data_IF_306234473196
#
_entry.id   IF_306234473196
#
_cell.length_a   1.000
_cell.length_b   1.000
_cell.length_c   1.000
_cell.angle_alpha   90.00
_cell.angle_beta   90.00
_cell.angle_gamma   90.00
#
_symmetry.space_group_name_H-M   'P 1'
#
loop_
_entity.id
_entity.type
_entity.pdbx_description
1 polymer ?
#
# COMPACT_ATOMS: atom_id res chain seq x y z
N UNK A 1 26.55 -6.58 -37.50
CA UNK A 1 27.09 -8.09 -37.13
C UNK A 1 26.72 -8.69 -35.78
N UNK A 2 25.60 -9.59 -35.72
CA UNK A 2 25.11 -9.80 -34.29
C UNK A 2 26.06 -11.61 -34.14
N UNK A 3 27.26 -10.90 -33.53
CA UNK A 3 28.07 -12.48 -32.73
C UNK A 3 27.10 -12.83 -31.96
N UNK A 4 26.47 -14.55 -32.09
CA UNK A 4 26.33 -14.98 -31.41
C UNK A 4 27.19 -15.41 -30.24
N UNK A 5 27.50 -14.85 -29.40
CA UNK A 5 28.22 -15.22 -28.41
C UNK A 5 27.43 -16.08 -27.67
N UNK A 6 28.07 -16.85 -27.04
CA UNK A 6 27.71 -18.17 -25.86
C UNK A 6 27.51 -17.44 -24.63
N UNK A 7 26.54 -18.00 -23.77
CA UNK A 7 25.75 -17.81 -22.44
C UNK A 7 27.25 -17.32 -21.51
N UNK A 8 28.43 -18.93 -21.80
CA UNK A 8 29.67 -19.03 -20.81
C UNK A 8 30.46 -17.74 -21.32
N UNK A 9 30.58 -17.31 -22.75
CA UNK A 9 31.69 -15.85 -23.04
C UNK A 9 31.31 -14.73 -22.46
N UNK A 10 29.75 -14.61 -22.51
CA UNK A 10 29.40 -13.50 -21.96
C UNK A 10 29.22 -13.36 -20.47
N UNK A 11 29.31 -14.38 -19.69
CA UNK A 11 29.19 -14.56 -18.31
C UNK A 11 30.47 -14.49 -18.09
N UNK A 12 31.47 -14.74 -18.16
CA UNK A 12 32.76 -14.81 -18.48
C UNK A 12 33.49 -13.07 -18.37
N UNK A 13 32.99 -12.18 -19.67
CA UNK A 13 33.47 -10.94 -19.51
C UNK A 13 32.26 -10.07 -18.70
N UNK A 14 31.41 -10.57 -18.05
CA UNK A 14 30.19 -9.74 -17.21
C UNK A 14 31.00 -9.95 -15.95
N UNK A 15 31.37 -11.04 -15.62
CA UNK A 15 32.20 -11.19 -14.29
C UNK A 15 33.75 -10.75 -14.38
N UNK A 16 34.55 -10.97 -15.37
CA UNK A 16 36.07 -10.85 -15.12
C UNK A 16 36.28 -9.39 -15.86
N UNK A 17 35.71 -8.58 -16.95
CA UNK A 17 35.93 -7.46 -16.84
C UNK A 17 34.79 -6.60 -16.85
N UNK A 18 33.88 -6.41 -16.34
CA UNK A 18 32.95 -5.80 -16.11
C UNK A 18 31.79 -5.38 -17.37
N UNK A 19 31.75 -6.21 -18.30
CA UNK A 19 31.16 -5.64 -19.49
C UNK A 19 29.96 -5.34 -19.55
N UNK A 20 29.78 -4.15 -19.34
CA UNK A 20 28.29 -3.34 -19.86
C UNK A 20 27.62 -4.24 -21.02
N UNK A 21 28.41 -3.86 -22.11
CA UNK A 21 27.59 -4.44 -23.38
C UNK A 21 27.30 -5.56 -23.61
N UNK A 22 27.85 -6.53 -22.69
CA UNK A 22 27.69 -8.15 -22.81
C UNK A 22 26.61 -8.18 -21.39
N UNK A 23 26.23 -7.50 -20.45
CA UNK A 23 25.60 -7.52 -19.54
C UNK A 23 24.06 -6.97 -20.37
N UNK A 24 23.90 -5.52 -21.01
CA UNK A 24 22.72 -5.52 -21.89
C UNK A 24 22.33 -6.49 -22.93
N UNK A 25 23.43 -7.10 -23.61
CA UNK A 25 23.07 -7.92 -24.51
C UNK A 25 22.63 -9.15 -23.77
N UNK A 26 23.00 -9.64 -22.63
CA UNK A 26 22.37 -10.77 -21.61
C UNK A 26 20.93 -10.03 -21.52
N UNK A 27 20.27 -9.34 -21.17
CA UNK A 27 19.45 -8.38 -20.76
C UNK A 27 18.45 -9.08 -22.03
N UNK A 28 18.57 -8.32 -22.99
CA UNK A 28 18.07 -8.31 -24.65
C UNK A 28 17.49 -9.99 -24.70
N UNK A 29 18.86 -10.87 -24.41
CA UNK A 29 18.72 -12.56 -25.30
C UNK A 29 18.06 -12.97 -24.15
N UNK A 30 17.50 -12.87 -22.92
CA UNK A 30 16.79 -13.59 -21.81
C UNK A 30 15.60 -12.27 -21.75
N UNK A 31 15.03 -11.66 -22.15
CA UNK A 31 14.01 -10.75 -21.95
C UNK A 31 12.76 -11.48 -22.14
N UNK A 32 12.98 -11.99 -23.29
CA UNK A 32 10.91 -12.95 -23.94
C UNK A 32 11.27 -13.94 -23.19
N UNK A 33 12.43 -14.68 -22.54
CA UNK A 33 12.19 -15.75 -21.87
C UNK A 33 11.44 -15.65 -20.03
N UNK A 34 11.94 -14.46 -19.70
CA UNK A 34 11.27 -13.59 -18.61
C UNK A 34 9.72 -13.44 -18.89
N UNK A 35 9.58 -12.94 -20.19
CA UNK A 35 8.05 -12.63 -20.54
C UNK A 35 7.14 -13.38 -20.85
N UNK A 36 7.84 -14.90 -21.03
CA UNK A 36 7.36 -16.19 -21.21
C UNK A 36 7.04 -16.97 -20.10
N UNK A 37 7.51 -16.62 -19.19
CA UNK A 37 7.36 -17.60 -17.67
C UNK A 37 6.31 -16.62 -16.98
N UNK A 38 6.16 -15.05 -17.06
CA UNK A 38 5.16 -14.08 -16.80
C UNK A 38 4.06 -14.19 -16.91
N UNK A 39 3.95 -14.69 -18.10
CA UNK A 39 2.73 -14.88 -18.99
C UNK A 39 2.48 -16.19 -18.51
N UNK A 40 2.35 -17.27 -17.86
CA UNK A 40 2.24 -18.49 -17.34
C UNK A 40 1.67 -18.42 -15.98
N UNK A 41 1.93 -17.15 -15.53
CA UNK A 41 1.61 -17.09 -13.91
C UNK A 41 0.25 -16.30 -13.48
N UNK A 42 -0.95 -16.25 -14.29
CA UNK A 42 -1.91 -16.00 -14.89
C UNK A 42 -1.98 -14.42 -13.85
N UNK A 43 -1.29 -13.48 -14.01
CA UNK A 43 -0.96 -12.78 -12.55
C UNK A 43 -2.00 -11.26 -13.61
N UNK A 44 -2.52 -10.36 -12.18
CA UNK A 44 -2.70 -9.13 -13.06
C UNK A 44 -2.10 -8.50 -13.96
N UNK A 45 -2.42 -7.54 -15.25
CA UNK A 45 -1.38 -6.85 -15.54
C UNK A 45 -0.57 -6.23 -15.10
N UNK A 46 -1.18 -5.12 -14.18
CA UNK A 46 -0.82 -4.46 -13.12
C UNK A 46 0.86 -4.66 -12.32
N UNK A 47 1.07 -6.15 -12.55
CA UNK A 47 1.66 -6.97 -11.85
C UNK A 47 3.11 -7.33 -12.89
N UNK A 48 3.06 -7.34 -13.73
CA UNK A 48 3.63 -7.65 -14.81
C UNK A 48 4.98 -6.68 -14.79
N UNK A 49 4.99 -5.90 -15.10
CA UNK A 49 6.37 -4.74 -14.51
C UNK A 49 7.30 -5.11 -13.80
N UNK A 50 6.33 -5.18 -12.80
CA UNK A 50 7.33 -5.40 -11.90
C UNK A 50 7.68 -6.83 -11.43
N UNK A 51 7.11 -8.02 -11.78
CA UNK A 51 7.70 -9.03 -11.85
C UNK A 51 8.58 -9.20 -13.17
N UNK A 52 9.29 -8.37 -14.43
CA UNK A 52 9.67 -8.60 -15.08
C UNK A 52 11.08 -8.26 -14.57
N UNK A 53 11.10 -6.77 -14.17
CA UNK A 53 11.84 -6.37 -13.26
C UNK A 53 12.55 -7.32 -12.36
N UNK A 54 12.38 -8.08 -11.45
CA UNK A 54 12.42 -8.74 -10.73
C UNK A 54 13.43 -10.11 -11.23
N UNK A 55 12.36 -10.78 -12.80
CA UNK A 55 13.45 -11.31 -13.45
C UNK A 55 14.29 -10.99 -14.24
N UNK A 56 14.72 -9.58 -14.23
CA UNK A 56 15.88 -8.98 -15.02
C UNK A 56 16.76 -9.21 -13.79
N UNK A 57 16.24 -9.05 -12.17
CA UNK A 57 17.18 -9.11 -11.27
C UNK A 57 17.62 -10.29 -10.70
N UNK A 58 16.84 -11.18 -11.13
CA UNK A 58 16.94 -12.86 -11.01
C UNK A 58 17.95 -13.33 -11.78
N UNK A 59 17.70 -12.59 -13.05
CA UNK A 59 18.87 -12.83 -14.11
C UNK A 59 20.17 -12.21 -14.06
N UNK A 60 20.52 -10.84 -13.55
CA UNK A 60 21.65 -10.06 -13.11
C UNK A 60 22.38 -11.02 -11.76
N UNK A 61 21.39 -11.84 -10.70
CA UNK A 61 22.05 -12.99 -10.18
C UNK A 61 22.43 -13.83 -10.56
N UNK A 62 21.74 -14.60 -11.32
CA UNK A 62 22.01 -15.87 -11.91
C UNK A 62 23.66 -16.11 -12.75
N UNK A 63 23.74 -14.53 -13.42
CA UNK A 63 24.75 -14.39 -14.00
C UNK A 63 25.95 -14.04 -13.11
N UNK A 64 26.16 -13.98 -11.84
CA UNK A 64 27.14 -13.72 -10.77
C UNK A 64 27.46 -14.99 -9.83
N UNK A 65 26.01 -16.09 -9.75
CA UNK A 65 26.05 -17.27 -9.40
C UNK A 65 26.57 -18.44 -10.05
N UNK A 66 26.13 -18.78 -11.41
CA UNK A 66 25.88 -19.56 -11.93
C UNK A 66 27.74 -20.38 -11.82
N UNK A 67 27.60 -21.87 -12.05
CA UNK A 67 28.45 -22.29 -11.58
C UNK A 67 28.65 -23.58 -12.76
N UNK A 68 29.23 -23.74 -14.16
CA UNK A 68 29.97 -24.59 -15.02
C UNK A 68 29.96 -26.55 -14.33
N UNK A 69 31.03 -25.98 -12.84
CA UNK A 69 30.75 -27.42 -12.69
C UNK A 69 29.57 -28.66 -12.14
N UNK A 70 28.43 -27.88 -12.25
CA UNK A 70 27.17 -28.72 -11.97
C UNK A 70 26.84 -29.51 -13.54
N UNK A 71 27.13 -29.53 -14.31
CA UNK A 71 27.07 -29.96 -15.44
C UNK A 71 25.05 -29.80 -15.69
N UNK A 72 24.72 -28.14 -15.33
CA UNK A 72 23.45 -27.88 -16.31
C UNK A 72 24.07 -26.35 -16.95
N UNK A 73 23.67 -26.42 -18.26
CA UNK A 73 23.29 -25.11 -19.02
C UNK A 73 23.03 -23.87 -18.17
N UNK A 74 23.41 -22.49 -18.73
CA UNK A 74 23.12 -21.87 -17.74
C UNK A 74 21.85 -20.92 -17.96
N UNK A 75 20.99 -21.66 -19.08
CA UNK A 75 19.54 -21.53 -19.47
C UNK A 75 18.93 -22.61 -18.27
N UNK A 76 19.22 -22.99 -17.72
CA UNK A 76 18.66 -24.19 -17.07
C UNK A 76 18.59 -23.85 -15.83
N UNK A 77 19.37 -23.47 -14.86
CA UNK A 77 19.88 -22.45 -13.94
C UNK A 77 19.10 -21.59 -13.75
N UNK A 78 19.19 -20.83 -14.56
CA UNK A 78 18.79 -19.32 -14.65
C UNK A 78 16.94 -19.74 -14.88
N UNK A 79 16.43 -20.73 -15.14
CA UNK A 79 15.14 -20.89 -15.84
C UNK A 79 14.51 -21.42 -13.97
N UNK A 80 15.51 -22.27 -13.54
CA UNK A 80 15.07 -23.21 -12.25
C UNK A 80 14.73 -21.78 -11.16
N UNK A 81 15.91 -20.49 -11.21
CA UNK A 81 16.12 -19.73 -9.76
C UNK A 81 15.06 -18.99 -10.08
N UNK A 82 14.45 -18.17 -11.25
CA UNK A 82 13.80 -17.72 -11.86
C UNK A 82 11.83 -17.79 -11.26
N UNK A 83 11.75 -19.43 -11.80
CA UNK A 83 10.82 -19.90 -11.50
C UNK A 83 10.47 -19.80 -9.74
N UNK A 84 11.56 -20.45 -9.08
CA UNK A 84 11.41 -20.09 -7.29
C UNK A 84 11.04 -19.04 -6.64
N UNK A 85 11.75 -17.87 -7.78
CA UNK A 85 12.01 -16.50 -7.60
C UNK A 85 10.10 -15.94 -7.62
N UNK A 86 9.69 -16.18 -8.67
CA UNK A 86 8.54 -15.42 -8.95
C UNK A 86 7.29 -16.04 -7.96
N UNK A 87 7.58 -18.04 -7.94
CA UNK A 87 6.51 -18.20 -6.71
C UNK A 87 6.67 -17.66 -5.31
N UNK A 88 8.09 -17.26 -4.70
CA UNK A 88 8.02 -16.76 -4.05
C UNK A 88 7.22 -15.62 -4.15
N UNK A 89 7.29 -14.60 -4.66
CA UNK A 89 7.04 -13.17 -4.81
C UNK A 89 5.36 -13.53 -5.06
N UNK A 90 4.41 -14.35 -5.91
CA UNK A 90 3.60 -15.16 -5.97
C UNK A 90 2.64 -14.68 -4.43
N UNK A 91 3.49 -15.35 -3.39
CA UNK A 91 3.26 -16.19 -1.84
C UNK A 91 2.78 -14.29 -1.41
N UNK A 92 3.75 -13.76 -1.28
CA UNK A 92 3.53 -12.38 -0.93
C UNK A 92 2.49 -11.31 -1.42
N UNK A 93 2.05 -11.54 -2.64
CA UNK A 93 1.07 -10.93 -3.42
C UNK A 93 0.38 -10.04 -2.45
N UNK A 94 -0.31 -8.76 -1.98
CA UNK A 94 -0.98 -8.03 -1.72
C UNK A 94 -2.84 -8.83 -2.23
N UNK A 95 -3.32 -9.25 -1.10
CA UNK A 95 -5.05 -10.00 -1.00
C UNK A 95 -6.07 -8.31 -1.18
N UNK A 96 -5.34 -6.99 -0.57
CA UNK A 96 -6.23 -6.23 -1.14
C UNK A 96 -5.74 -5.48 -2.10
N UNK A 97 -6.91 -4.77 -2.61
CA UNK A 97 -6.43 -3.94 -3.98
C UNK A 97 -6.33 -2.17 -3.37
N UNK A 98 -5.27 -1.62 -3.45
CA UNK A 98 -5.61 -0.15 -2.88
C UNK A 98 -6.24 0.18 -4.23
N UNK A 99 -7.05 1.16 -3.63
CA UNK A 99 -8.14 1.97 -4.66
C UNK A 99 -6.99 3.28 -4.41
N UNK A 100 -7.02 4.03 -5.76
CA UNK A 100 -6.80 5.46 -5.22
C UNK A 100 -8.21 6.20 -4.74
N UNK A 101 -7.92 7.04 -3.62
CA UNK A 101 -8.59 7.63 -2.71
C UNK A 101 -9.10 8.81 -3.76
N UNK A 102 -10.45 8.77 -4.65
CA UNK A 102 -10.79 10.14 -5.26
C UNK A 102 -11.06 10.91 -4.38
N UNK A 103 -10.76 10.94 -2.62
CA UNK A 103 -10.78 12.36 -2.42
C UNK A 103 -9.94 13.04 -2.37
N UNK A 104 -8.78 13.24 -3.19
CA UNK A 104 -7.75 14.09 -3.53
C UNK A 104 -8.67 15.18 -4.19
N UNK A 105 -9.68 15.12 -5.27
CA UNK A 105 -9.81 15.97 -6.22
C UNK A 105 -11.15 16.34 -6.16
N UNK A 106 -11.96 16.04 -5.10
CA UNK A 106 -12.63 17.50 -4.54
C UNK A 106 -12.40 18.15 -3.69
N UNK A 107 -12.02 19.00 -4.72
CA UNK A 107 -11.59 19.91 -4.24
C UNK A 107 -12.79 20.72 -3.17
N UNK A 108 -12.18 20.31 -1.72
CA UNK A 108 -12.81 20.98 -0.77
C UNK A 108 -13.53 22.48 -1.14
N UNK A 109 -14.28 22.64 -1.65
CA UNK A 109 -14.87 23.75 -0.98
C UNK A 109 -15.42 23.33 0.28
N UNK A 110 -14.28 23.96 1.14
CA UNK A 110 -15.02 24.72 2.48
C UNK A 110 -16.01 25.21 2.38
N UNK A 111 -17.19 24.79 1.99
CA UNK A 111 -18.66 25.41 2.56
C UNK A 111 -18.10 25.64 3.97
N UNK A 112 -18.00 26.74 4.03
CA UNK A 112 -17.92 26.72 6.21
C UNK A 112 -19.68 26.58 6.03
N UNK A 113 -20.33 25.42 6.43
CA UNK A 113 -21.48 25.04 6.82
C UNK A 113 -21.33 26.30 7.49
N UNK A 114 -21.96 27.30 7.39
CA UNK A 114 -22.59 28.39 8.95
C UNK A 114 -23.14 27.21 10.09
N UNK A 115 -22.15 26.84 11.11
CA UNK A 115 -22.14 26.42 12.46
C UNK A 115 -23.30 26.45 12.41
N UNK A 116 -24.86 26.14 11.92
CA UNK A 116 -25.77 26.15 13.05
C UNK A 116 -25.75 26.49 14.40
N UNK A 117 -25.56 27.22 15.21
CA UNK A 117 -25.27 27.46 16.72
C UNK A 117 -27.00 26.89 16.93
N UNK A 118 -26.88 25.54 17.97
CA UNK A 118 -27.83 25.28 19.07
C UNK A 118 -28.25 26.16 19.66
N UNK A 119 -30.00 26.59 19.45
CA UNK A 119 -30.67 27.44 20.33
C UNK A 119 -30.88 26.55 21.33
N UNK A 120 -30.78 26.97 22.84
CA UNK A 120 -30.98 26.32 24.06
C UNK A 120 -32.03 27.08 24.50
N UNK A 121 -33.25 26.49 24.81
CA UNK A 121 -34.54 27.38 25.28
C UNK A 121 -34.18 27.46 26.88
N UNK A 122 -33.05 26.80 27.47
CA UNK A 122 -32.75 27.05 29.01
C UNK A 122 -31.59 27.14 29.45
N UNK A 123 -30.89 28.34 30.29
CA UNK A 123 -29.30 28.26 30.74
C UNK A 123 -29.07 26.87 31.34
N UNK A 124 -29.67 26.08 31.58
CA UNK A 124 -29.18 24.58 32.51
C UNK A 124 -28.51 24.21 31.04
N UNK A 125 -29.19 24.18 29.87
CA UNK A 125 -29.17 23.13 29.02
C UNK A 125 -27.66 23.34 28.01
N UNK A 126 -27.67 24.96 28.39
CA UNK A 126 -26.19 25.70 27.87
C UNK A 126 -25.40 25.28 28.49
N UNK A 127 -25.37 25.30 30.10
CA UNK A 127 -24.29 24.90 30.34
C UNK A 127 -23.94 23.61 30.67
N UNK A 128 -24.98 22.54 30.34
CA UNK A 128 -24.50 21.77 30.20
C UNK A 128 -23.88 21.34 28.76
N UNK A 129 -24.23 21.72 27.60
CA UNK A 129 -23.83 21.76 26.85
C UNK A 129 -22.58 22.05 26.99
N UNK A 130 -22.10 23.16 27.24
CA UNK A 130 -20.25 23.31 27.32
C UNK A 130 -19.87 22.68 28.41
N UNK A 131 -20.75 21.93 29.55
CA UNK A 131 -19.76 21.22 30.01
C UNK A 131 -19.13 20.05 30.03
N UNK A 132 -20.43 19.25 29.55
CA UNK A 132 -20.42 18.23 28.95
C UNK A 132 -20.05 17.60 27.36
N UNK A 133 -20.13 18.35 26.52
CA UNK A 133 -19.92 18.45 25.34
C UNK A 133 -19.17 18.72 24.44
N UNK A 134 -18.74 20.19 25.21
CA UNK A 134 -17.40 21.27 25.07
C UNK A 134 -16.25 20.78 25.29
N UNK A 135 -16.41 20.79 26.53
CA UNK A 135 -15.55 20.77 27.70
C UNK A 135 -14.70 19.13 28.45
N UNK A 136 -15.64 18.01 28.00
CA UNK A 136 -15.56 16.83 28.08
C UNK A 136 -15.74 16.23 29.61
N UNK A 137 -16.32 17.00 30.51
CA UNK A 137 -16.51 17.00 31.90
C UNK A 137 -17.23 15.71 32.03
N UNK A 138 -16.70 15.41 33.19
CA UNK A 138 -17.35 13.83 33.98
C UNK A 138 -18.64 14.62 34.34
N UNK A 139 -20.08 13.61 34.31
CA UNK A 139 -21.27 13.68 34.62
C UNK A 139 -21.16 14.03 36.41
N UNK A 140 -20.40 13.41 37.31
CA UNK A 140 -19.74 13.34 38.22
C UNK A 140 -19.31 15.04 38.91
N UNK A 141 -18.30 15.36 37.98
CA UNK A 141 -17.56 16.46 38.12
C UNK A 141 -18.77 17.94 38.21
N UNK A 142 -19.21 18.07 37.07
CA UNK A 142 -20.39 18.52 36.69
C UNK A 142 -21.88 18.83 37.65
N UNK A 143 -22.04 17.69 38.71
CA UNK A 143 -22.80 16.93 39.58
C UNK A 143 -22.29 18.21 40.81
N UNK A 144 -20.76 17.95 41.07
CA UNK A 144 -20.01 18.59 41.88
C UNK A 144 -20.23 20.01 41.80
N UNK A 145 -19.78 20.64 41.09
CA UNK A 145 -19.64 21.79 40.27
C UNK A 145 -20.83 22.76 40.48
N UNK A 146 -22.34 22.18 40.04
CA UNK A 146 -23.85 22.69 39.83
C UNK A 146 -24.48 22.40 40.76
N UNK A 147 -24.42 21.52 41.94
CA UNK A 147 -25.12 20.93 42.47
C UNK A 147 -26.42 20.79 42.27
N UNK A 148 -26.23 19.95 40.87
CA UNK A 148 -27.45 19.36 40.33
C UNK A 148 -27.58 17.51 40.68
N UNK A 149 -28.93 16.94 40.21
CA UNK A 149 -28.75 16.14 40.37
C UNK A 149 -28.14 15.28 39.63
N UNK A 150 -27.58 13.62 39.66
CA UNK A 150 -27.29 13.70 38.07
C UNK A 150 -27.96 12.80 36.98
N UNK A 151 -29.39 12.63 37.73
CA UNK A 151 -30.65 12.47 36.77
C UNK A 151 -30.74 13.82 36.14
N UNK A 152 -30.74 15.18 36.25
CA UNK A 152 -31.40 16.13 36.30
C UNK A 152 -30.25 16.41 34.67
N UNK A 153 -28.73 16.23 35.02
CA UNK A 153 -27.64 16.23 34.14
C UNK A 153 -27.59 15.72 33.10
N UNK A 154 -28.67 13.80 32.84
CA UNK A 154 -28.83 12.74 31.87
C UNK A 154 -30.09 13.19 31.24
N UNK A 155 -30.90 13.95 32.10
CA UNK A 155 -32.24 14.43 31.28
C UNK A 155 -31.56 15.52 30.14
N UNK A 156 -31.16 16.25 30.75
CA UNK A 156 -30.84 17.67 29.73
C UNK A 156 -30.19 17.15 28.72
N UNK A 157 -28.55 15.90 29.11
CA UNK A 157 -27.73 15.41 28.17
C UNK A 157 -28.90 14.66 27.20
N UNK A 158 -29.71 13.59 27.41
CA UNK A 158 -30.55 13.50 26.17
C UNK A 158 -31.10 14.78 25.13
N UNK A 159 -31.76 15.96 25.97
CA UNK A 159 -32.87 16.47 25.14
C UNK A 159 -31.99 17.41 24.41
N UNK A 160 -30.33 17.39 24.97
CA UNK A 160 -29.53 18.20 23.95
C UNK A 160 -29.03 17.73 22.55
N UNK A 161 -28.96 15.80 22.92
CA UNK A 161 -28.86 14.65 21.80
C UNK A 161 -29.92 14.75 20.66
N UNK A 162 -31.10 15.12 21.61
CA UNK A 162 -32.27 15.02 20.45
C UNK A 162 -32.50 16.18 19.35
N UNK A 163 -32.22 17.11 20.02
CA UNK A 163 -31.94 17.85 19.22
C UNK A 163 -30.64 17.97 18.08
N UNK A 164 -29.53 17.57 18.15
CA UNK A 164 -28.51 17.28 17.43
C UNK A 164 -28.98 16.38 16.59
N UNK A 165 -30.08 15.21 16.88
CA UNK A 165 -30.55 14.16 15.96
C UNK A 165 -31.90 15.11 14.86
N UNK A 166 -32.12 16.35 15.20
CA UNK A 166 -32.93 17.11 14.43
C UNK A 166 -32.63 17.74 13.38
N UNK A 167 -30.98 18.15 13.69
CA UNK A 167 -29.66 18.67 12.58
C UNK A 167 -29.47 18.11 11.98
N UNK A 168 -29.48 16.79 11.86
CA UNK A 168 -29.22 15.96 10.32
C UNK A 168 -30.04 15.49 9.84
#
# INVERSE_FOLDING_TARGET
MIYVMNDYELIYLIRFNGCEHALNFMYQKYQKFIWKHIHQLHLEQKEYDDFHQEGLLTLHKAIQTFNDGYQKSFTKYFELILKRHFYGLIRYLPTYQLYEHTDFVKEFTLLEEETEYLSFESSLEQDIHDRYFLKRQAVKVISDETKLSPKQIYNAIYRIKEKYKIMI
#
